data_IF_930579498439
#
_entry.id   IF_930579498439
#
_cell.length_a   1.000
_cell.length_b   1.000
_cell.length_c   1.000
_cell.angle_alpha   90.00
_cell.angle_beta   90.00
_cell.angle_gamma   90.00
#
_symmetry.space_group_name_H-M   'P 1'
#
loop_
_entity.id
_entity.type
_entity.pdbx_description
1 polymer ?
#
# COMPACT_ATOMS: atom_id res chain seq x y z
N UNK A 1 6.69 -7.59 -1.82
CA UNK A 1 6.96 -5.82 -1.62
C UNK A 1 8.87 -5.57 -1.68
N UNK A 2 8.99 -4.45 -2.65
CA UNK A 2 10.18 -3.92 -3.34
C UNK A 2 10.19 -2.46 -2.34
N UNK A 3 11.15 -2.20 -1.57
CA UNK A 3 11.20 -0.77 -1.00
C UNK A 3 12.49 -0.35 -1.33
N UNK A 4 12.64 1.09 -0.82
CA UNK A 4 13.37 2.14 -1.38
C UNK A 4 13.81 2.46 -2.97
N UNK A 5 12.72 2.31 -4.07
CA UNK A 5 12.87 2.80 -5.02
C UNK A 5 13.43 3.95 -5.36
N UNK A 6 13.97 4.51 -6.09
CA UNK A 6 14.38 5.71 -6.84
C UNK A 6 12.87 6.75 -7.48
N UNK A 7 12.58 7.43 -6.73
CA UNK A 7 11.21 8.15 -7.21
C UNK A 7 11.16 7.89 -8.76
N UNK A 8 12.17 8.79 -9.57
CA UNK A 8 11.96 8.88 -10.60
C UNK A 8 11.79 7.30 -11.65
N UNK A 9 11.73 6.47 -11.01
CA UNK A 9 12.06 4.85 -11.80
C UNK A 9 10.50 4.65 -11.74
N UNK A 10 10.18 4.18 -13.43
CA UNK A 10 8.82 4.17 -13.94
C UNK A 10 8.88 2.35 -13.77
N UNK A 11 7.48 2.17 -14.00
CA UNK A 11 7.12 0.42 -13.96
C UNK A 11 7.78 0.07 -14.78
N UNK A 12 7.51 0.19 -16.14
CA UNK A 12 9.01 -0.15 -17.21
C UNK A 12 10.17 -0.32 -16.63
N UNK A 13 10.82 0.93 -16.31
CA UNK A 13 12.35 0.58 -15.65
C UNK A 13 12.43 -0.72 -14.61
N UNK A 14 11.24 0.01 -14.31
CA UNK A 14 11.73 -1.53 -12.77
C UNK A 14 11.30 -3.26 -13.13
N UNK A 15 10.64 -2.86 -14.78
CA UNK A 15 10.02 -4.39 -15.10
C UNK A 15 11.69 -4.71 -15.28
N UNK A 16 12.08 -4.04 -16.35
CA UNK A 16 13.55 -4.15 -16.97
C UNK A 16 14.57 -4.03 -16.32
N UNK A 17 14.56 -4.05 -14.48
CA UNK A 17 15.54 -4.26 -14.09
C UNK A 17 15.63 -5.52 -13.24
N UNK A 18 14.28 -5.90 -13.08
CA UNK A 18 13.77 -7.23 -12.49
C UNK A 18 14.19 -7.94 -13.67
N UNK A 19 14.04 -8.17 -14.97
CA UNK A 19 13.97 -9.10 -16.30
C UNK A 19 15.54 -9.23 -16.66
N UNK A 20 16.61 -8.17 -15.76
CA UNK A 20 18.30 -8.29 -16.32
C UNK A 20 18.37 -9.87 -15.16
N UNK A 21 17.61 -10.11 -14.29
CA UNK A 21 17.66 -10.98 -13.00
C UNK A 21 17.00 -12.64 -13.47
N UNK A 22 15.55 -12.10 -13.71
CA UNK A 22 14.80 -12.75 -13.51
C UNK A 22 13.39 -12.46 -14.79
N UNK A 23 14.17 -13.43 -15.93
CA UNK A 23 12.81 -12.59 -17.09
C UNK A 23 11.69 -13.63 -17.34
N UNK A 24 10.46 -12.54 -17.17
CA UNK A 24 9.25 -13.28 -18.22
C UNK A 24 8.77 -14.60 -16.14
N UNK A 25 9.61 -13.52 -15.51
CA UNK A 25 9.32 -14.58 -13.90
C UNK A 25 8.86 -14.00 -13.00
N UNK A 26 7.72 -13.03 -13.26
CA UNK A 26 7.08 -12.08 -12.36
C UNK A 26 5.73 -12.26 -13.41
N UNK A 27 4.44 -12.13 -12.66
CA UNK A 27 3.07 -12.09 -12.98
C UNK A 27 2.11 -11.38 -12.20
N UNK A 28 2.94 -10.38 -11.41
CA UNK A 28 2.05 -8.99 -11.12
C UNK A 28 2.83 -7.90 -10.71
N UNK A 29 2.63 -6.72 -10.92
CA UNK A 29 3.22 -5.45 -10.64
C UNK A 29 2.72 -4.68 -10.62
N UNK A 30 3.27 -3.83 -9.26
CA UNK A 30 1.87 -2.49 -8.96
C UNK A 30 3.58 -1.38 -8.32
N UNK A 31 3.44 -0.73 -9.24
CA UNK A 31 4.62 0.65 -8.67
C UNK A 31 3.74 1.30 -8.15
N UNK A 32 3.68 1.92 -6.99
CA UNK A 32 2.64 2.99 -6.26
C UNK A 32 3.47 4.56 -6.64
N UNK A 33 2.30 5.10 -7.32
CA UNK A 33 2.45 6.58 -7.30
C UNK A 33 2.02 7.20 -6.53
N UNK A 34 2.79 8.72 -6.91
CA UNK A 34 1.95 9.68 -6.04
C UNK A 34 1.33 10.16 -7.33
N UNK A 35 -0.08 10.66 -7.49
CA UNK A 35 -0.61 11.38 -8.63
C UNK A 35 -0.80 12.66 -8.27
N UNK A 36 0.00 13.22 -7.34
CA UNK A 36 -0.13 14.52 -7.42
C UNK A 36 1.29 15.43 -7.54
N UNK A 37 2.41 14.67 -7.17
CA UNK A 37 3.87 14.80 -7.87
C UNK A 37 4.19 14.29 -8.99
N UNK A 38 3.49 13.24 -9.66
CA UNK A 38 3.84 12.58 -10.40
C UNK A 38 4.87 11.27 -10.03
N UNK A 39 5.37 11.25 -9.30
CA UNK A 39 6.56 10.20 -8.99
C UNK A 39 6.33 8.99 -7.78
N UNK A 40 7.11 8.02 -8.07
CA UNK A 40 6.53 6.74 -7.48
C UNK A 40 6.86 7.32 -5.91
N UNK A 41 6.22 6.35 -4.99
CA UNK A 41 6.64 6.68 -3.22
C UNK A 41 7.79 5.55 -2.55
N UNK A 42 8.04 5.52 -3.19
CA UNK A 42 9.22 4.11 -2.95
C UNK A 42 9.32 3.35 -3.07
N UNK A 43 7.90 2.51 -3.20
CA UNK A 43 7.65 1.12 -3.29
C UNK A 43 6.67 0.65 -4.32
N UNK A 44 7.14 -0.65 -4.07
CA UNK A 44 6.16 -1.49 -5.16
C UNK A 44 5.97 -3.04 -4.69
N UNK A 45 4.36 -3.03 -5.06
CA UNK A 45 4.34 -5.08 -4.84
C UNK A 45 4.85 -5.26 -6.19
N UNK A 46 5.20 -6.75 -5.80
CA UNK A 46 5.56 -7.47 -7.41
C UNK A 46 5.51 -8.79 -6.70
N UNK A 47 4.67 -10.07 -7.58
CA UNK A 47 4.49 -11.11 -7.74
C UNK A 47 5.18 -11.76 -8.57
N UNK A 48 6.46 -12.94 -8.18
CA UNK A 48 7.18 -13.80 -8.31
C UNK A 48 6.12 -15.10 -9.08
N UNK A 49 6.50 -15.68 -10.23
CA UNK A 49 5.23 -16.78 -10.20
C UNK A 49 6.55 -18.16 -9.50
N UNK A 50 7.21 -18.07 -8.98
CA UNK A 50 7.96 -19.13 -8.28
C UNK A 50 8.78 -18.99 -7.49
N UNK A 51 9.35 -19.39 -6.27
CA UNK A 51 9.57 -18.96 -5.09
C UNK A 51 11.10 -18.74 -5.26
N UNK A 52 11.30 -19.74 -6.07
CA UNK A 52 12.56 -19.76 -6.54
C UNK A 52 13.44 -18.45 -7.21
N UNK A 53 12.73 -18.51 -8.06
CA UNK A 53 12.86 -16.72 -8.98
C UNK A 53 13.15 -15.49 -7.73
N UNK A 54 11.98 -15.38 -7.12
CA UNK A 54 12.23 -14.50 -5.99
C UNK A 54 13.70 -14.60 -5.31
N UNK A 55 14.18 -15.80 -4.82
CA UNK A 55 15.01 -16.42 -4.16
C UNK A 55 16.22 -15.80 -4.69
N UNK A 56 16.30 -16.33 -6.57
CA UNK A 56 17.68 -15.46 -7.00
C UNK A 56 17.76 -14.14 -7.03
N UNK A 57 16.65 -13.24 -7.30
CA UNK A 57 16.63 -11.99 -7.43
C UNK A 57 16.73 -11.26 -6.12
N UNK A 58 16.67 -11.76 -4.75
CA UNK A 58 17.07 -11.53 -3.68
C UNK A 58 18.58 -11.67 -3.23
N UNK A 59 18.64 -13.25 -3.87
CA UNK A 59 20.46 -12.87 -3.87
C UNK A 59 21.07 -12.13 -4.67
N UNK A 60 20.54 -11.53 -5.90
CA UNK A 60 21.35 -10.51 -6.71
C UNK A 60 21.22 -8.93 -6.03
N UNK A 61 20.27 -8.83 -5.35
CA UNK A 61 19.78 -7.59 -5.48
C UNK A 61 19.81 -6.78 -3.96
N UNK A 62 18.89 -7.20 -3.31
CA UNK A 62 19.07 -7.33 -1.79
C UNK A 62 20.23 -6.91 -1.22
N UNK A 63 19.55 -5.64 -0.80
CA UNK A 63 21.00 -4.53 -0.14
C UNK A 63 21.79 -4.23 -0.71
N UNK A 64 21.70 -4.18 -2.26
CA UNK A 64 22.24 -3.59 -3.39
C UNK A 64 21.70 -1.89 -3.54
N UNK A 65 22.96 -1.09 -4.15
CA UNK A 65 22.83 0.64 -4.00
C UNK A 65 22.03 0.43 -5.66
N UNK A 66 20.49 0.84 -5.94
CA UNK A 66 20.34 1.13 -7.72
C UNK A 66 20.90 1.41 -7.86
N UNK A 67 22.18 2.55 -7.70
CA UNK A 67 23.08 3.02 -9.16
C UNK A 67 22.26 3.72 -10.17
N UNK A 68 20.74 4.28 -10.44
CA UNK A 68 20.27 4.30 -11.28
C UNK A 68 19.73 5.56 -10.44
N UNK A 69 20.06 6.72 -11.78
CA UNK A 69 19.34 8.15 -11.66
C UNK A 69 19.87 9.23 -10.04
N UNK A 70 21.05 8.68 -10.14
CA UNK A 70 22.24 8.94 -9.04
C UNK A 70 21.37 8.73 -7.68
N UNK A 71 20.49 7.70 -7.45
CA UNK A 71 19.88 7.38 -6.54
C UNK A 71 21.41 6.48 -5.51
N UNK A 72 21.41 6.76 -3.83
CA UNK A 72 21.53 6.61 -3.23
C UNK A 72 21.34 5.41 -2.55
N UNK A 73 19.99 5.30 -2.62
CA UNK A 73 18.96 4.12 -1.99
C UNK A 73 19.47 2.68 -2.14
N UNK A 74 19.13 1.94 -1.22
CA UNK A 74 20.00 0.49 -0.86
C UNK A 74 18.57 -0.10 -1.30
N UNK A 75 18.31 -1.14 -1.86
CA UNK A 75 17.01 -2.02 -2.07
C UNK A 75 17.01 -3.24 -1.20
N UNK A 76 15.52 -2.48 -0.69
CA UNK A 76 15.11 -3.39 0.34
C UNK A 76 14.03 -4.33 0.00
N UNK A 77 13.73 -5.45 0.51
CA UNK A 77 12.57 -6.26 0.63
C UNK A 77 12.37 -6.54 1.68
N UNK A 78 10.67 -6.95 1.41
CA UNK A 78 9.51 -7.44 2.34
C UNK A 78 8.53 -8.27 1.67
N UNK A 79 7.84 -9.26 2.99
CA UNK A 79 6.78 -9.81 2.15
C UNK A 79 5.33 -8.89 2.17
N UNK A 80 4.50 -9.00 1.63
CA UNK A 80 3.42 -7.69 1.19
C UNK A 80 2.38 -8.33 2.31
N UNK A 81 1.64 -7.65 3.09
CA UNK A 81 0.07 -8.61 3.67
C UNK A 81 -0.51 -9.15 2.63
N UNK A 82 -0.58 -8.92 1.54
CA UNK A 82 -1.48 -9.67 0.60
C UNK A 82 -0.54 -10.10 -0.31
N UNK A 83 -0.75 -11.93 -0.31
CA UNK A 83 0.09 -13.09 -1.25
C UNK A 83 -0.42 -13.62 -2.44
N UNK A 84 0.03 -13.60 -3.72
CA UNK A 84 -0.29 -13.86 -4.45
C UNK A 84 -0.60 -13.16 -5.30
N UNK A 85 -0.80 -13.74 -6.69
CA UNK A 85 -1.68 -13.07 -7.85
C UNK A 85 -2.68 -12.51 -7.85
N UNK A 86 -4.00 -13.66 -7.42
CA UNK A 86 -5.28 -13.46 -7.41
C UNK A 86 -5.90 -12.67 -5.78
N UNK A 87 -5.27 -12.29 -4.97
CA UNK A 87 -5.56 -11.61 -3.48
C UNK A 87 -4.83 -10.66 -4.13
N UNK A 88 -4.28 -9.92 -4.77
CA UNK A 88 -3.54 -8.87 -5.14
C UNK A 88 -4.26 -8.10 -6.45
N UNK A 89 -4.95 -8.84 -7.55
CA UNK A 89 -5.57 -8.79 -8.36
C UNK A 89 -6.82 -8.20 -7.57
N UNK A 90 -7.59 -9.47 -6.65
CA UNK A 90 -8.89 -8.44 -5.69
C UNK A 90 -8.82 -6.96 -5.36
N UNK A 91 -7.44 -6.94 -4.38
CA UNK A 91 -7.51 -6.05 -3.77
C UNK A 91 -7.52 -4.75 -4.62
N UNK A 92 -6.94 -4.69 -6.00
CA UNK A 92 -6.74 -3.46 -6.75
C UNK A 92 -7.82 -3.38 -7.93
N UNK A 93 -8.41 -4.18 -7.95
CA UNK A 93 -9.46 -4.59 -8.90
C UNK A 93 -11.12 -3.54 -8.70
N UNK A 94 -11.18 -3.37 -7.75
CA UNK A 94 -11.82 -2.32 -7.08
C UNK A 94 -11.60 -0.60 -6.75
N UNK A 95 -10.16 -0.65 -6.69
CA UNK A 95 -9.29 0.41 -5.98
C UNK A 95 -9.54 1.27 -6.83
N UNK A 96 -9.54 2.83 -6.79
CA UNK A 96 -9.72 3.93 -7.44
C UNK A 96 -8.28 4.23 -8.13
N UNK A 97 -6.96 3.28 -8.16
CA UNK A 97 -5.97 3.61 -9.21
C UNK A 97 -6.27 2.65 -10.57
N UNK A 98 -7.57 2.13 -10.43
CA UNK A 98 -7.77 1.46 -12.17
C UNK A 98 -8.36 2.47 -12.74
N UNK A 99 -8.91 3.62 -12.66
CA UNK A 99 -9.03 5.13 -13.33
C UNK A 99 -8.23 5.82 -14.09
N UNK A 100 -6.77 5.96 -13.04
CA UNK A 100 -5.73 6.74 -13.71
C UNK A 100 -5.24 6.51 -14.67
N UNK A 101 -4.46 6.93 -15.18
CA UNK A 101 -3.37 6.46 -16.38
C UNK A 101 -2.80 5.43 -16.33
N UNK A 102 -2.76 4.47 -17.53
CA UNK A 102 -2.39 3.28 -18.14
C UNK A 102 -0.71 2.86 -17.30
N UNK A 103 -0.02 3.51 -16.87
CA UNK A 103 1.31 3.49 -16.40
C UNK A 103 1.17 3.70 -15.43
N UNK A 104 0.28 4.09 -14.79
CA UNK A 104 0.02 4.36 -13.16
C UNK A 104 -0.17 2.81 -12.44
N UNK A 105 -1.34 1.96 -13.23
CA UNK A 105 -2.31 0.80 -13.29
C UNK A 105 -1.25 0.17 -12.60
N UNK A 106 -1.81 -0.92 -11.66
CA UNK A 106 -1.67 -2.51 -11.75
C UNK A 106 -1.12 -3.38 -13.20
N UNK A 107 -0.36 -4.10 -13.36
CA UNK A 107 -0.18 -4.84 -14.33
C UNK A 107 0.32 -6.13 -13.48
N UNK A 108 -0.26 -7.07 -14.70
CA UNK A 108 -0.09 -8.81 -14.61
C UNK A 108 0.26 -9.13 -15.86
N UNK A 109 0.29 -10.16 -15.82
CA UNK A 109 1.24 -11.18 -16.86
C UNK A 109 0.61 -12.45 -16.49
N UNK A 110 0.56 -13.31 -17.67
CA UNK A 110 0.33 -14.80 -17.50
C UNK A 110 1.29 -15.67 -16.88
N UNK A 111 1.03 -16.20 -15.85
CA UNK A 111 1.74 -16.91 -14.67
C UNK A 111 2.34 -18.24 -15.37
N UNK A 112 1.61 -18.80 -16.87
CA UNK A 112 2.41 -20.25 -17.13
C UNK A 112 1.31 -20.46 -18.74
N UNK A 113 2.35 -21.03 -19.58
CA UNK A 113 2.12 -21.25 -20.85
C UNK A 113 3.33 -20.28 -21.71
N UNK A 114 2.57 -20.62 -23.09
CA UNK A 114 3.41 -20.13 -24.20
C UNK A 114 3.72 -18.46 -24.09
N UNK A 115 2.87 -17.67 -23.18
CA UNK A 115 2.86 -16.45 -22.90
C UNK A 115 3.07 -16.08 -21.47
N UNK A 116 3.71 -17.11 -20.67
CA UNK A 116 4.13 -16.58 -19.73
C UNK A 116 5.17 -15.58 -19.82
N UNK A 117 4.95 -14.24 -18.51
CA UNK A 117 5.25 -12.94 -18.35
C UNK A 117 4.95 -12.00 -19.60
N UNK A 118 3.99 -12.36 -20.35
CA UNK A 118 3.42 -10.94 -21.36
C UNK A 118 2.41 -10.88 -20.77
N UNK A 119 2.46 -9.58 -21.07
CA UNK A 119 1.11 -8.62 -20.43
C UNK A 119 -0.36 -9.58 -20.61
N UNK A 120 -1.10 -9.41 -19.55
CA UNK A 120 -2.60 -9.92 -19.38
C UNK A 120 -3.55 -8.77 -19.38
N UNK A 121 -4.65 -8.60 -19.99
CA UNK A 121 -5.41 -7.72 -19.37
C UNK A 121 -6.14 -7.73 -18.05
N UNK A 122 -6.05 -6.75 -17.33
CA UNK A 122 -6.37 -5.87 -16.09
C UNK A 122 -8.24 -6.59 -15.86
N UNK A 123 -8.37 -7.81 -15.03
CA UNK A 123 -9.84 -8.07 -14.80
C UNK A 123 -10.99 -6.99 -14.44
N UNK A 124 -12.55 -7.20 -14.99
CA UNK A 124 -13.44 -5.92 -14.85
C UNK A 124 -13.55 -6.15 -13.58
N UNK A 125 -13.46 -4.40 -13.10
CA UNK A 125 -14.51 -3.90 -11.41
C UNK A 125 -15.62 -4.90 -11.22
N UNK A 126 -15.98 -5.89 -10.26
CA UNK A 126 -16.97 -6.54 -9.66
C UNK A 126 -17.93 -5.56 -8.58
N UNK A 127 -17.47 -4.70 -8.08
CA UNK A 127 -18.05 -3.99 -6.72
C UNK A 127 -18.24 -2.12 -6.73
N UNK A 128 -18.65 -1.47 -7.56
CA UNK A 128 -18.88 -0.25 -7.54
C UNK A 128 -18.74 0.41 -6.19
N UNK A 129 -19.95 0.05 -5.28
CA UNK A 129 -18.93 0.28 -3.91
C UNK A 129 -17.86 0.76 -3.19
N UNK A 130 -17.81 -0.65 -3.27
CA UNK A 130 -15.74 -0.96 -3.08
C UNK A 130 -14.86 0.53 -3.35
N UNK A 131 -15.39 0.86 -4.79
CA UNK A 131 -14.54 1.58 -5.73
C UNK A 131 -14.64 3.57 -5.13
N UNK A 132 -16.06 3.58 -4.90
CA UNK A 132 -16.04 4.76 -4.50
C UNK A 132 -15.44 5.10 -3.22
N UNK A 133 -15.84 4.12 -2.04
CA UNK A 133 -14.67 4.25 -0.96
C UNK A 133 -13.27 4.22 -1.05
N UNK A 134 -12.72 3.41 -1.74
CA UNK A 134 -11.61 3.89 -1.91
C UNK A 134 -10.66 4.98 -2.46
N UNK A 135 -12.03 5.96 -3.53
CA UNK A 135 -11.23 7.02 -3.97
C UNK A 135 -11.37 8.17 -2.41
N UNK A 136 -12.25 7.93 -1.76
CA UNK A 136 -11.81 8.76 -0.69
C UNK A 136 -10.94 8.47 0.23
N UNK A 137 -10.20 7.40 0.69
CA UNK A 137 -9.23 7.02 1.02
C UNK A 137 -7.94 7.23 0.53
N UNK A 138 -7.57 7.61 -0.60
CA UNK A 138 -6.22 7.84 -1.88
C UNK A 138 -5.21 7.95 -1.19
N UNK A 139 -5.08 8.47 -0.28
CA UNK A 139 -3.45 8.86 0.76
C UNK A 139 -3.42 7.93 2.07
N UNK A 140 -4.08 6.66 2.34
CA UNK A 140 -4.37 6.21 3.49
C UNK A 140 -3.74 4.32 3.42
N UNK A 141 -3.32 3.73 2.32
CA UNK A 141 -2.81 2.60 2.44
C UNK A 141 -1.42 2.60 3.10
N UNK A 142 -1.39 2.74 4.85
CA UNK A 142 -0.81 2.27 5.60
C UNK A 142 0.63 1.96 5.33
N UNK A 143 1.39 2.60 5.91
CA UNK A 143 3.17 2.69 6.41
C UNK A 143 2.93 1.68 7.68
N UNK A 144 3.51 0.75 7.46
CA UNK A 144 3.95 -0.06 9.37
C UNK A 144 5.10 1.00 9.67
N UNK A 145 5.17 1.52 11.15
CA UNK A 145 5.65 1.78 12.17
C UNK A 145 6.11 3.67 12.19
N UNK A 146 4.87 4.42 12.13
CA UNK A 146 5.10 5.73 12.51
C UNK A 146 3.81 6.00 13.03
N UNK A 147 3.41 5.80 14.45
CA UNK A 147 2.10 6.05 15.02
C UNK A 147 2.65 7.92 15.14
N UNK A 148 1.67 8.69 14.26
CA UNK A 148 1.28 9.86 15.01
C UNK A 148 0.93 10.30 16.32
N UNK A 149 1.41 10.70 17.23
CA UNK A 149 1.31 11.69 18.33
C UNK A 149 0.58 12.54 17.90
N UNK A 150 -0.97 12.78 18.59
CA UNK A 150 -1.51 13.51 18.62
C UNK A 150 -1.15 15.24 19.02
N UNK A 151 -0.55 15.90 17.84
CA UNK A 151 -0.41 17.23 18.86
C UNK A 151 -1.35 18.39 18.78
N UNK A 152 -1.34 18.71 19.70
CA UNK A 152 -2.59 19.83 20.07
C UNK A 152 -2.45 20.77 19.36
N UNK A 153 -3.63 21.38 18.82
CA UNK A 153 -3.45 22.74 18.20
C UNK A 153 -3.30 23.86 19.41
N UNK A 154 -2.49 25.14 18.49
CA UNK A 154 -2.33 26.00 19.68
C UNK A 154 -3.27 26.91 19.27
N UNK A 155 -4.04 27.78 20.18
CA UNK A 155 -5.25 29.20 20.33
C UNK A 155 -4.81 29.98 19.32
N UNK A 156 -6.55 30.27 19.19
CA UNK A 156 -7.00 31.74 18.43
C UNK A 156 -7.41 32.22 19.63
N UNK A 157 -6.96 33.50 20.10
CA UNK A 157 -8.04 34.45 21.12
C UNK A 157 -8.75 35.15 20.20
N UNK A 158 -10.09 35.12 20.04
CA UNK A 158 -10.96 36.35 20.10
C UNK A 158 -11.82 36.31 20.98
N UNK A 159 -12.50 37.49 21.53
CA UNK A 159 -12.96 37.76 23.08
C UNK A 159 -14.30 38.32 22.96
N UNK A 160 -15.45 38.26 23.16
CA UNK A 160 -16.38 38.17 23.09
C UNK A 160 -17.83 37.94 24.49
N UNK A 161 -18.01 38.12 25.43
CA UNK A 161 -19.05 38.19 26.39
C UNK A 161 -20.62 36.89 25.92
N UNK A 162 -20.98 37.03 27.57
CA UNK A 162 -21.80 36.91 27.88
C UNK A 162 -23.01 35.94 27.71
N UNK A 163 -23.50 34.51 28.41
CA UNK A 163 -24.26 34.18 28.39
C UNK A 163 -24.56 32.97 29.65
N UNK A 164 -24.77 33.49 30.87
CA UNK A 164 -25.53 32.32 31.92
C UNK A 164 -26.74 31.92 31.96
N UNK A 165 -26.99 30.37 31.42
CA UNK A 165 -28.09 29.49 32.07
C UNK A 165 -27.38 28.27 32.61
N UNK A 166 -28.15 28.51 33.94
CA UNK A 166 -28.08 27.42 35.06
C UNK A 166 -29.12 26.21 34.15
N UNK A 167 -28.71 24.69 34.43
CA UNK A 167 -29.69 24.29 34.22
C UNK A 167 -29.20 23.00 34.62
N UNK A 168 -29.80 22.50 36.09
CA UNK A 168 -29.59 20.90 37.23
C UNK A 168 -30.57 19.56 36.64
N UNK A 169 -29.70 19.04 36.83
CA UNK A 169 -30.14 17.21 37.37
C UNK A 169 -30.28 16.55 36.30
N UNK A 170 -30.22 15.16 36.56
CA UNK A 170 -30.19 14.38 37.75
C UNK A 170 -29.42 13.06 37.62
N UNK A 171 -28.46 12.23 38.68
CA UNK A 171 -28.25 11.39 38.70
C UNK A 171 -28.96 9.83 38.26
N UNK A 172 -28.59 8.81 37.99
CA UNK A 172 -29.09 7.67 38.06
C UNK A 172 -27.97 6.56 37.26
N UNK A 173 -27.74 5.03 38.58
CA UNK A 173 -27.52 4.02 38.36
C UNK A 173 -26.47 3.23 37.71
N UNK A 174 -25.51 2.73 37.74
CA UNK A 174 -24.90 1.19 37.10
C UNK A 174 -24.61 0.79 38.74
N UNK A 175 -24.95 -0.43 39.08
CA UNK A 175 -24.40 -1.58 40.57
C UNK A 175 -23.42 -2.21 39.58
N UNK A 176 -22.68 -2.63 40.47
CA UNK A 176 -21.50 -3.85 40.66
C UNK A 176 -20.75 -4.71 39.97
N UNK A 177 -19.33 -5.02 40.57
CA UNK A 177 -18.62 -5.69 40.44
C UNK A 177 -18.76 -7.18 39.79
N UNK A 178 -18.32 -7.92 39.34
CA UNK A 178 -18.13 -9.57 39.97
C UNK A 178 -16.70 -9.87 40.04
N UNK A 179 -16.45 -9.93 40.47
CA UNK A 179 -14.98 -10.93 40.56
C UNK A 179 -15.47 -12.63 41.59
N UNK A 180 -14.92 -13.42 40.41
CA UNK A 180 -14.87 -14.74 40.65
C UNK A 180 -13.61 -15.44 40.85
N UNK A 181 -13.65 -15.61 42.35
CA UNK A 181 -12.35 -15.84 42.23
C UNK A 181 -12.47 -17.73 43.06
N UNK A 182 -11.25 -18.26 42.76
CA UNK A 182 -11.08 -19.92 43.14
C UNK A 182 -11.77 -20.30 44.33
N UNK A 183 -12.21 -21.82 44.12
CA UNK A 183 -11.66 -22.87 44.14
C UNK A 183 -13.07 -23.59 45.35
N UNK A 184 -12.82 -25.48 44.29
CA UNK A 184 -12.33 -26.52 44.79
C UNK A 184 -12.29 -27.36 44.60
#
# INVERSE_FOLDING_TARGET
>A
MIKNIPNKLSDRDLIEFIAKVCPRKIDFLYLRMDFQNGCNVGYAFVNFIHVQDLLQFARAKLGVKWNMFSSEKVLQMSYANYQGKEALVEKFKNSCVMDERESWRPKIFFSSGPRQGLPEPFPQPTHLRRKERSSQNRGALFVPGSGPHPQQQPGSTTSGNSGVVHLRRPNLHQPHLARVENRH
#
